data_IF_721109894390
#
_entry.id   IF_721109894390
#
_cell.length_a   1.000
_cell.length_b   1.000
_cell.length_c   1.000
_cell.angle_alpha   90.00
_cell.angle_beta   90.00
_cell.angle_gamma   90.00
#
_symmetry.space_group_name_H-M   'P 1'
#
loop_
_entity.id
_entity.type
_entity.pdbx_description
1 polymer ?
#
# COMPACT_ATOMS: atom_id res chain seq x y z
N UNK A 1 10.29 -15.03 -45.35
CA UNK A 1 10.47 -15.92 -44.62
C UNK A 1 11.60 -15.40 -43.82
N UNK A 2 11.75 -15.02 -42.33
CA UNK A 2 12.65 -14.65 -41.69
C UNK A 2 13.34 -15.13 -40.85
N UNK A 3 14.72 -15.36 -40.71
CA UNK A 3 15.98 -16.64 -40.63
C UNK A 3 16.10 -16.05 -39.39
N UNK A 4 15.31 -17.26 -37.83
CA UNK A 4 15.34 -16.88 -36.95
C UNK A 4 16.95 -17.80 -36.30
N UNK A 5 18.31 -16.78 -36.24
CA UNK A 5 19.40 -17.43 -35.84
C UNK A 5 19.80 -17.26 -34.51
N UNK A 6 18.63 -17.58 -33.56
CA UNK A 6 19.26 -18.75 -31.79
C UNK A 6 20.22 -17.54 -31.09
N UNK A 7 19.61 -16.42 -30.77
CA UNK A 7 20.89 -15.21 -30.51
C UNK A 7 19.80 -15.57 -28.89
N UNK A 8 20.89 -15.80 -27.69
CA UNK A 8 20.66 -15.78 -26.52
C UNK A 8 20.37 -14.25 -26.32
N UNK A 9 18.85 -13.65 -25.94
CA UNK A 9 18.30 -12.86 -25.82
C UNK A 9 17.14 -12.35 -26.56
N UNK A 10 16.66 -12.99 -27.30
CA UNK A 10 15.60 -12.72 -28.10
C UNK A 10 14.21 -13.18 -27.65
N UNK A 11 13.54 -11.96 -26.83
CA UNK A 11 12.50 -12.52 -26.00
C UNK A 11 11.71 -11.41 -25.09
N UNK A 12 11.00 -11.33 -24.72
CA UNK A 12 10.81 -10.38 -23.09
C UNK A 12 10.88 -11.51 -21.98
N UNK A 13 11.84 -10.49 -21.30
CA UNK A 13 11.96 -11.58 -19.99
C UNK A 13 11.45 -10.52 -18.72
N UNK A 14 11.68 -10.87 -17.86
CA UNK A 14 11.20 -10.34 -16.43
C UNK A 14 12.34 -9.87 -15.81
N UNK A 15 12.27 -8.23 -15.57
CA UNK A 15 13.26 -7.62 -14.79
C UNK A 15 13.07 -8.32 -12.88
N UNK A 16 14.48 -8.97 -12.66
CA UNK A 16 14.28 -9.48 -11.36
C UNK A 16 14.33 -8.46 -9.63
N UNK A 17 14.74 -7.30 -10.54
CA UNK A 17 14.65 -6.65 -9.04
C UNK A 17 13.22 -5.60 -9.26
N UNK A 18 12.77 -5.47 -10.78
CA UNK A 18 11.38 -4.49 -10.93
C UNK A 18 9.79 -5.23 -10.67
N UNK A 19 10.33 -6.44 -11.40
CA UNK A 19 9.54 -7.46 -12.24
C UNK A 19 8.64 -6.83 -13.53
N UNK A 20 9.19 -5.79 -14.17
CA UNK A 20 8.53 -5.74 -15.29
C UNK A 20 9.08 -6.49 -16.54
N UNK A 21 8.13 -6.99 -17.26
CA UNK A 21 8.70 -7.78 -18.74
C UNK A 21 9.09 -6.91 -19.66
N UNK A 22 10.10 -6.78 -20.64
CA UNK A 22 10.55 -5.89 -21.44
C UNK A 22 11.74 -6.72 -22.52
N UNK A 23 11.63 -6.39 -23.66
CA UNK A 23 12.69 -6.95 -24.44
C UNK A 23 14.05 -6.33 -24.93
N UNK A 24 15.30 -6.76 -24.05
CA UNK A 24 16.39 -5.87 -23.73
C UNK A 24 17.40 -5.54 -25.07
N UNK A 25 16.69 -6.34 -26.11
CA UNK A 25 17.00 -5.66 -27.51
C UNK A 25 16.36 -4.05 -27.98
N UNK A 26 15.04 -3.85 -28.21
CA UNK A 26 14.04 -3.01 -28.07
C UNK A 26 14.62 -1.36 -27.18
N UNK A 27 14.97 -0.66 -28.01
CA UNK A 27 15.19 0.32 -27.16
C UNK A 27 14.22 1.34 -26.59
N UNK A 28 13.10 1.57 -26.92
CA UNK A 28 11.55 1.66 -26.48
C UNK A 28 11.75 1.43 -25.13
N UNK A 29 11.18 -0.18 -25.19
CA UNK A 29 11.06 -0.90 -24.38
C UNK A 29 11.85 -1.07 -23.53
N UNK A 30 13.49 -1.12 -23.02
CA UNK A 30 14.66 -0.61 -22.46
C UNK A 30 14.23 0.75 -21.87
N UNK A 31 14.34 1.92 -22.39
CA UNK A 31 13.58 3.12 -22.28
C UNK A 31 12.20 3.18 -21.06
N UNK A 32 11.17 2.75 -21.29
CA UNK A 32 9.93 2.32 -20.56
C UNK A 32 10.74 1.16 -19.28
N UNK A 33 11.24 0.40 -19.71
CA UNK A 33 11.76 -0.65 -18.48
C UNK A 33 12.81 0.61 -17.78
N UNK A 34 14.02 1.65 -18.29
CA UNK A 34 15.09 2.20 -16.79
C UNK A 34 14.15 2.90 -16.33
N UNK A 35 13.03 3.87 -16.73
CA UNK A 35 11.79 4.50 -16.29
C UNK A 35 11.00 3.80 -15.15
N UNK A 36 10.32 2.70 -15.03
CA UNK A 36 9.97 1.92 -14.16
C UNK A 36 10.64 1.35 -13.52
N UNK A 37 12.03 0.98 -13.95
CA UNK A 37 12.76 0.90 -12.78
C UNK A 37 13.49 1.86 -11.63
N UNK A 38 13.71 2.54 -12.81
CA UNK A 38 14.09 4.28 -11.55
C UNK A 38 13.27 3.98 -10.79
N UNK A 39 11.87 4.38 -11.24
CA UNK A 39 10.85 4.53 -10.11
C UNK A 39 9.94 3.12 -8.98
N UNK A 40 10.68 1.84 -9.24
CA UNK A 40 10.22 0.90 -8.79
C UNK A 40 11.70 -0.05 -7.59
N UNK A 41 12.72 0.66 -8.37
CA UNK A 41 14.10 0.24 -7.64
C UNK A 41 14.64 1.58 -6.57
N UNK A 42 14.38 2.87 -7.48
CA UNK A 42 14.21 3.92 -6.61
C UNK A 42 13.69 4.50 -5.19
N UNK A 43 12.10 4.00 -5.71
CA UNK A 43 11.46 4.06 -4.42
C UNK A 43 11.29 5.77 -4.59
N UNK A 44 10.24 5.74 -3.19
CA UNK A 44 10.17 7.70 -2.88
C UNK A 44 11.34 7.56 -1.85
N UNK A 45 12.31 8.48 -1.94
CA UNK A 45 12.61 9.04 -0.32
C UNK A 45 11.73 9.71 0.24
N UNK A 46 11.90 8.83 1.73
CA UNK A 46 11.58 9.68 3.13
C UNK A 46 12.73 10.12 3.66
N UNK A 47 13.07 11.58 3.70
CA UNK A 47 13.55 12.31 5.09
C UNK A 47 13.04 12.21 5.99
N UNK A 48 13.87 12.10 7.07
CA UNK A 48 12.90 12.15 8.54
C UNK A 48 12.65 13.61 8.62
N UNK A 49 11.40 13.97 9.34
CA UNK A 49 11.00 15.19 9.44
C UNK A 49 10.97 14.98 10.91
N UNK A 50 11.01 16.67 11.43
CA UNK A 50 11.41 16.96 12.87
C UNK A 50 10.35 16.25 13.83
N UNK A 51 9.15 16.02 12.93
CA UNK A 51 8.16 15.72 14.65
C UNK A 51 7.50 14.06 13.93
N UNK A 52 8.21 13.62 13.18
CA UNK A 52 8.03 12.49 13.01
C UNK A 52 7.80 11.19 14.10
N UNK A 53 6.15 11.01 13.93
CA UNK A 53 6.13 10.43 14.86
C UNK A 53 6.12 8.46 14.82
N UNK A 54 7.56 7.83 14.72
CA UNK A 54 7.96 7.08 14.67
C UNK A 54 7.45 5.87 15.71
N UNK A 55 6.72 5.24 15.19
CA UNK A 55 5.99 4.12 16.17
C UNK A 55 6.31 2.78 16.59
N UNK A 56 7.45 2.35 15.43
CA UNK A 56 8.39 1.18 15.21
C UNK A 56 10.13 1.62 14.99
N UNK A 57 10.45 0.85 14.83
CA UNK A 57 12.10 0.37 14.80
C UNK A 57 12.46 -0.67 14.84
N UNK A 58 13.23 -0.88 13.72
CA UNK A 58 14.47 -2.34 14.01
C UNK A 58 15.49 -1.92 12.40
N UNK A 59 16.74 -2.14 13.13
CA UNK A 59 17.56 -1.66 12.27
C UNK A 59 17.96 -0.61 11.44
N UNK A 60 18.24 -0.65 10.03
CA UNK A 60 17.59 -0.26 8.76
C UNK A 60 16.06 0.41 8.52
N UNK A 61 15.05 -0.22 9.25
CA UNK A 61 13.60 0.31 9.09
C UNK A 61 12.99 1.04 10.33
N UNK A 62 11.87 1.74 10.01
CA UNK A 62 11.35 2.38 10.98
C UNK A 62 9.68 2.39 10.31
N UNK A 63 8.55 2.47 11.13
CA UNK A 63 7.18 2.76 11.13
C UNK A 63 7.12 4.26 11.34
N UNK A 64 6.82 5.09 10.46
CA UNK A 64 6.19 6.54 10.82
C UNK A 64 4.61 6.56 10.83
N UNK A 65 3.85 7.41 11.63
CA UNK A 65 2.35 7.67 11.43
C UNK A 65 2.30 9.43 11.59
N UNK A 66 1.14 9.29 10.60
CA UNK A 66 0.63 10.71 10.39
C UNK A 66 -0.80 10.84 10.60
N UNK A 67 -1.46 11.54 11.09
CA UNK A 67 -2.71 11.83 11.00
C UNK A 67 -2.21 13.49 10.07
N UNK A 68 -3.68 13.23 9.32
CA UNK A 68 -3.94 14.69 8.19
C UNK A 68 -4.65 15.51 8.50
N UNK A 69 -4.02 17.23 8.46
CA UNK A 69 -3.13 17.61 7.89
C UNK A 69 -1.80 17.47 8.72
N UNK A 70 -0.34 16.96 8.43
CA UNK A 70 0.75 17.81 9.04
C UNK A 70 0.80 18.69 9.24
N UNK A 71 1.80 19.53 10.42
CA UNK A 71 2.39 20.79 11.08
C UNK A 71 2.84 21.03 9.50
N UNK A 72 3.91 20.45 9.36
CA UNK A 72 4.80 20.50 7.79
C UNK A 72 4.72 20.96 6.33
N UNK A 73 4.17 21.50 5.78
CA UNK A 73 4.22 21.86 3.87
C UNK A 73 5.15 20.69 3.28
N UNK A 74 5.71 20.68 3.99
CA UNK A 74 7.53 19.44 3.23
C UNK A 74 6.73 18.37 3.31
N UNK A 75 6.15 18.07 4.67
CA UNK A 75 6.05 16.55 5.09
C UNK A 75 4.38 16.64 4.06
N UNK A 76 3.72 17.78 3.89
CA UNK A 76 2.48 17.48 3.55
C UNK A 76 2.29 16.68 1.97
N UNK A 77 3.35 17.56 1.88
CA UNK A 77 3.67 17.51 0.09
C UNK A 77 4.55 16.24 -0.32
N UNK A 78 5.26 15.16 0.65
CA UNK A 78 5.71 14.32 1.20
C UNK A 78 4.72 12.97 0.87
N UNK A 79 3.96 13.25 1.85
CA UNK A 79 2.49 12.49 1.75
C UNK A 79 1.72 12.50 0.74
N UNK A 80 1.69 13.40 0.03
CA UNK A 80 0.47 13.55 -1.35
C UNK A 80 1.52 12.72 -2.42
N UNK A 81 2.61 12.55 -2.17
CA UNK A 81 3.34 11.98 -3.13
C UNK A 81 3.50 10.57 -3.79
N UNK A 82 3.83 10.26 -1.54
CA UNK A 82 3.52 8.91 -1.27
C UNK A 82 2.40 8.37 -1.70
N UNK A 83 1.17 8.81 -1.34
CA UNK A 83 -0.71 8.56 -1.82
C UNK A 83 -0.20 8.35 -3.03
N UNK A 84 0.15 9.04 -4.02
CA UNK A 84 -0.16 9.35 -5.55
C UNK A 84 1.00 8.10 -6.14
N UNK A 85 1.71 7.81 -5.75
CA UNK A 85 2.76 6.63 -6.28
C UNK A 85 2.19 5.06 -5.51
N UNK A 86 1.56 5.20 -4.22
CA UNK A 86 0.66 3.65 -4.01
C UNK A 86 -0.40 4.14 -4.75
N UNK A 87 -1.57 4.70 -5.22
CA UNK A 87 -2.41 4.78 -6.02
C UNK A 87 -1.84 4.48 -7.44
N UNK A 88 -0.86 4.78 -8.31
CA UNK A 88 0.06 3.89 -9.26
C UNK A 88 0.07 3.05 -9.48
N UNK A 89 0.92 2.22 -8.50
CA UNK A 89 1.09 1.32 -8.69
C UNK A 89 0.16 0.23 -8.30
N UNK A 90 -1.03 0.48 -7.60
CA UNK A 90 -2.27 -0.22 -7.25
C UNK A 90 -3.38 -0.35 -8.52
N UNK A 91 -2.66 0.98 -9.22
CA UNK A 91 -3.99 0.86 -10.26
C UNK A 91 -5.25 1.73 -10.11
N UNK A 92 -5.09 2.69 -9.11
CA UNK A 92 -5.98 2.81 -8.55
C UNK A 92 -6.35 4.11 -9.03
N UNK A 93 -7.39 4.62 -8.61
CA UNK A 93 -7.97 6.59 -9.14
C UNK A 93 -7.28 6.89 -7.74
N UNK A 94 -6.66 8.41 -8.14
CA UNK A 94 -5.90 9.25 -7.46
C UNK A 94 -7.08 9.46 -6.01
N UNK A 95 -6.40 9.33 -4.97
CA UNK A 95 -7.00 9.53 -3.24
C UNK A 95 -6.26 10.74 -2.91
N UNK A 96 -7.69 11.32 -2.89
CA UNK A 96 -7.09 12.86 -1.69
C UNK A 96 -7.27 12.31 -0.59
N UNK A 97 -6.43 13.50 0.24
CA UNK A 97 -6.25 13.20 1.45
C UNK A 97 -7.15 14.26 2.36
N UNK A 98 -7.69 14.02 3.24
CA UNK A 98 -9.03 14.74 4.03
C UNK A 98 -8.75 14.95 5.30
N UNK A 99 -8.71 15.75 6.34
CA UNK A 99 -8.88 16.26 7.93
C UNK A 99 -9.39 14.67 8.37
N UNK A 100 -8.51 13.98 9.26
CA UNK A 100 -8.46 13.06 10.24
C UNK A 100 -7.89 11.59 9.17
N UNK A 101 -7.69 11.67 8.21
CA UNK A 101 -6.74 10.67 7.38
C UNK A 101 -5.76 10.42 8.39
N UNK A 102 -5.15 9.36 7.87
CA UNK A 102 -3.93 8.71 8.97
C UNK A 102 -3.30 8.38 7.51
N UNK A 103 -1.70 8.52 7.82
CA UNK A 103 -1.26 8.25 6.73
C UNK A 103 0.34 7.23 7.85
N UNK A 104 0.32 5.75 7.32
CA UNK A 104 1.28 4.90 8.39
C UNK A 104 2.11 4.85 7.18
N UNK A 105 3.88 5.20 7.16
CA UNK A 105 4.86 4.69 6.33
C UNK A 105 5.89 4.21 6.85
N UNK A 106 6.12 2.43 5.86
CA UNK A 106 7.34 1.91 6.38
C UNK A 106 8.38 2.10 5.37
N UNK A 107 9.42 2.62 6.07
CA UNK A 107 10.88 2.96 5.48
C UNK A 107 11.67 2.49 5.80
N UNK A 108 12.54 1.50 4.90
CA UNK A 108 13.68 0.58 5.19
C UNK A 108 15.11 1.45 4.18
N UNK A 109 16.07 1.70 5.15
CA UNK A 109 17.16 2.67 4.53
C UNK A 109 16.64 4.17 4.87
N UNK A 110 16.48 4.72 3.63
CA UNK A 110 16.13 5.93 3.37
C UNK A 110 14.74 5.89 2.26
N UNK A 111 14.01 4.84 2.44
CA UNK A 111 13.40 4.50 1.27
C UNK A 111 12.05 4.07 1.34
N UNK A 112 10.90 4.57 0.94
CA UNK A 112 9.32 4.15 1.37
C UNK A 112 9.24 2.48 0.66
N UNK A 113 9.45 1.77 1.77
CA UNK A 113 9.10 0.28 1.16
C UNK A 113 7.77 -0.08 1.39
N UNK A 114 6.55 0.35 2.09
CA UNK A 114 5.43 0.24 2.15
C UNK A 114 4.76 1.55 2.85
N UNK A 115 3.04 1.77 2.79
CA UNK A 115 2.62 2.94 2.79
C UNK A 115 1.01 2.38 3.13
N UNK A 116 0.14 2.65 4.42
CA UNK A 116 -1.32 2.49 4.11
C UNK A 116 -1.95 3.84 4.38
N UNK A 117 -2.98 4.20 3.73
CA UNK A 117 -3.63 5.29 3.69
C UNK A 117 -5.08 4.75 4.58
N UNK A 118 -5.82 5.41 5.51
CA UNK A 118 -6.99 4.61 6.18
C UNK A 118 -7.55 6.33 6.66
N UNK A 119 -9.03 6.12 6.38
CA UNK A 119 -9.56 7.41 6.67
C UNK A 119 -11.14 6.86 7.81
N UNK A 120 -11.39 7.67 8.33
CA UNK A 120 -12.60 7.40 9.45
C UNK A 120 -13.77 6.99 8.49
N UNK A 121 -14.99 5.52 9.26
CA UNK A 121 -15.72 5.16 8.50
C UNK A 121 -16.91 4.65 9.62
N UNK A 122 -18.08 4.86 9.47
CA UNK A 122 -19.02 5.09 10.06
C UNK A 122 -19.38 3.70 10.36
N UNK A 123 -20.07 3.04 8.67
CA UNK A 123 -20.54 1.80 8.40
C UNK A 123 -19.22 0.88 7.35
N UNK A 124 -19.50 -0.34 8.23
CA UNK A 124 -19.09 -1.35 6.94
C UNK A 124 -19.74 -2.45 6.63
N UNK A 125 -19.16 -3.17 6.15
CA UNK A 125 -19.99 -4.55 5.22
C UNK A 125 -19.32 -5.66 5.43
N UNK A 126 -19.80 -6.87 6.20
CA UNK A 126 -19.25 -8.52 5.88
C UNK A 126 -18.89 -8.98 4.89
N UNK A 127 -17.86 -9.26 4.64
CA UNK A 127 -17.55 -10.03 3.54
C UNK A 127 -18.45 -11.21 3.46
N UNK A 128 -18.66 -12.13 2.19
CA UNK A 128 -18.99 -13.05 1.75
C UNK A 128 -18.56 -14.07 1.96
N UNK A 129 -18.27 -15.37 2.01
CA UNK A 129 -17.69 -16.54 2.55
C UNK A 129 -17.22 -16.58 2.01
N UNK A 130 -17.31 -16.37 0.84
CA UNK A 130 -16.22 -16.69 -0.37
C UNK A 130 -14.99 -15.56 -0.65
N UNK A 131 -15.70 -14.41 -0.17
CA UNK A 131 -15.03 -13.60 -0.34
C UNK A 131 -14.14 -12.33 -1.28
N UNK A 132 -15.47 -12.74 -2.53
CA UNK A 132 -15.28 -11.95 -3.37
C UNK A 132 -16.59 -10.82 -3.62
N UNK A 133 -17.18 -10.85 -2.24
CA UNK A 133 -18.44 -9.48 -2.32
C UNK A 133 -18.56 -9.43 -0.68
N UNK A 134 -19.83 -8.48 -0.47
CA UNK A 134 -19.91 -7.89 0.77
C UNK A 134 -21.28 -7.74 1.25
N UNK A 135 -22.00 -8.03 2.39
CA UNK A 135 -22.96 -8.26 2.42
C UNK A 135 -23.72 -6.78 2.64
N UNK A 136 -24.10 -6.10 1.97
CA UNK A 136 -24.84 -5.01 2.09
C UNK A 136 -26.40 -4.87 2.85
N UNK A 137 -26.70 -5.80 2.79
CA UNK A 137 -28.05 -6.02 3.63
C UNK A 137 -27.70 -6.15 5.12
N UNK A 138 -26.20 -6.20 5.40
CA UNK A 138 -25.59 -6.34 7.42
C UNK A 138 -24.87 -5.48 7.20
N UNK A 139 -25.35 -3.79 7.33
CA UNK A 139 -24.47 -3.14 7.82
C UNK A 139 -23.96 -3.08 8.98
N UNK A 140 -22.77 -3.16 9.32
CA UNK A 140 -22.76 -2.72 10.52
C UNK A 140 -21.96 -1.73 10.86
N UNK A 141 -22.60 -0.68 12.18
CA UNK A 141 -22.57 0.58 12.38
C UNK A 141 -21.56 0.38 13.25
N UNK A 142 -20.39 1.28 13.64
CA UNK A 142 -19.47 1.38 14.84
C UNK A 142 -18.07 2.56 13.94
N UNK A 143 -17.15 2.94 14.83
CA UNK A 143 -15.96 3.75 14.73
C UNK A 143 -14.80 2.57 14.02
N UNK A 144 -14.92 2.60 12.76
CA UNK A 144 -14.15 2.26 11.36
C UNK A 144 -12.54 2.68 11.21
N UNK A 145 -11.30 2.10 11.60
CA UNK A 145 -10.35 2.47 10.42
C UNK A 145 -10.94 1.72 9.22
N UNK A 146 -11.31 2.82 8.09
CA UNK A 146 -11.60 2.58 6.78
C UNK A 146 -9.99 2.93 6.07
N UNK A 147 -9.80 0.80 5.72
CA UNK A 147 -8.15 0.98 4.33
C UNK A 147 -8.12 1.21 3.47
N UNK A 148 -8.47 2.97 2.88
CA UNK A 148 -8.70 3.09 1.58
C UNK A 148 -7.09 2.45 0.88
N UNK A 149 -6.00 2.71 0.97
CA UNK A 149 -5.03 2.00 0.29
C UNK A 149 -3.89 1.15 1.41
N UNK A 150 -3.75 0.11 0.58
CA UNK A 150 -2.38 -0.58 1.35
C UNK A 150 -1.56 -1.88 0.43
N UNK A 151 -0.35 -0.93 0.42
CA UNK A 151 1.00 -1.15 -0.21
C UNK A 151 1.96 -1.44 0.02
N UNK A 152 2.74 -2.54 -0.28
CA UNK A 152 4.34 -2.94 0.49
C UNK A 152 5.03 -3.84 -0.63
N UNK A 153 5.87 -2.87 -1.10
CA UNK A 153 7.37 -3.27 -1.89
C UNK A 153 7.59 -4.67 -1.96
N UNK A 154 7.64 -5.30 -3.12
CA UNK A 154 8.15 -6.81 -3.42
C UNK A 154 9.13 -7.37 -2.79
N UNK A 155 9.96 -6.78 -2.09
CA UNK A 155 11.23 -6.97 -1.08
C UNK A 155 10.68 -6.90 0.33
N UNK A 156 10.14 -6.60 0.38
CA UNK A 156 9.24 -6.09 1.86
C UNK A 156 8.14 -6.90 2.23
N UNK A 157 7.69 -7.47 1.37
CA UNK A 157 6.33 -8.54 1.35
C UNK A 157 6.75 -9.52 2.47
N UNK A 158 5.78 -10.17 2.65
CA UNK A 158 5.68 -11.39 3.60
C UNK A 158 6.63 -11.00 5.04
N UNK A 159 7.24 -10.02 5.55
CA UNK A 159 8.20 -9.47 6.63
C UNK A 159 7.20 -9.28 7.59
N UNK A 160 6.12 -9.22 8.10
CA UNK A 160 4.99 -8.47 8.52
C UNK A 160 4.65 -7.00 8.48
N UNK A 161 5.20 -6.30 7.19
CA UNK A 161 5.54 -5.06 7.00
C UNK A 161 4.13 -4.22 6.97
N UNK A 162 2.87 -5.36 6.23
CA UNK A 162 1.63 -4.80 6.30
C UNK A 162 0.59 -4.83 7.53
N UNK A 163 0.93 -5.70 8.24
CA UNK A 163 0.50 -6.12 9.41
C UNK A 163 0.84 -4.81 10.67
N UNK A 164 2.13 -4.73 10.22
CA UNK A 164 2.86 -3.58 10.98
C UNK A 164 2.54 -2.06 10.53
N UNK A 165 1.97 -1.96 9.08
CA UNK A 165 1.32 -1.02 8.73
C UNK A 165 -0.42 -0.55 8.87
N UNK A 166 -1.18 -1.48 8.96
CA UNK A 166 -2.92 -1.68 9.42
C UNK A 166 -2.41 -1.39 10.94
N UNK A 167 -1.69 -2.22 12.09
CA UNK A 167 -1.90 -2.21 13.22
C UNK A 167 -1.50 -1.01 13.52
N UNK A 168 -0.74 0.38 13.20
CA UNK A 168 -0.26 1.59 13.38
C UNK A 168 -1.46 2.23 12.68
N UNK A 169 -2.10 2.44 11.57
CA UNK A 169 -3.35 3.35 11.73
C UNK A 169 -4.65 2.82 12.42
N UNK A 170 -4.84 1.66 12.64
CA UNK A 170 -5.49 1.04 13.66
C UNK A 170 -5.38 2.30 15.09
N UNK A 171 -4.49 1.98 15.56
CA UNK A 171 -4.12 2.83 17.22
C UNK A 171 -4.28 4.08 17.07
N UNK A 172 -3.84 5.27 15.43
CA UNK A 172 -3.86 6.01 15.59
C UNK A 172 -5.03 6.67 15.27
N UNK A 173 -6.33 6.30 14.70
CA UNK A 173 -7.60 6.11 15.02
C UNK A 173 -8.53 6.13 16.44
N UNK A 174 -7.26 5.28 16.84
CA UNK A 174 -8.06 4.73 18.67
C UNK A 174 -9.30 3.91 18.35
N UNK A 175 -9.44 3.25 17.20
CA UNK A 175 -10.50 2.02 17.02
C UNK A 175 -10.86 1.10 18.05
N UNK A 176 -11.65 1.57 18.87
CA UNK A 176 -11.62 0.17 20.01
C UNK A 176 -12.56 -0.93 19.57
N UNK A 177 -11.50 -2.24 19.87
CA UNK A 177 -11.79 -3.39 19.06
C UNK A 177 -10.71 -3.89 18.74
N UNK A 178 -9.61 -3.66 18.34
CA UNK A 178 -8.52 -3.73 17.71
C UNK A 178 -8.31 -3.91 15.93
N UNK A 179 -8.03 -5.44 15.34
CA UNK A 179 -8.07 -5.93 14.14
C UNK A 179 -10.05 -5.78 13.53
N UNK A 180 -10.57 -6.12 14.10
CA UNK A 180 -12.11 -6.48 14.21
C UNK A 180 -13.09 -4.85 13.67
N UNK A 181 -12.07 -3.80 14.16
CA UNK A 181 -12.53 -2.51 13.70
C UNK A 181 -11.62 -1.98 12.30
N UNK A 182 -11.25 -2.95 11.63
CA UNK A 182 -10.47 -2.63 10.38
C UNK A 182 -11.43 -2.86 9.08
N UNK A 183 -11.72 -1.95 8.62
CA UNK A 183 -12.16 -2.27 7.18
C UNK A 183 -11.91 -2.05 5.91
N UNK A 184 -11.99 -2.16 4.70
CA UNK A 184 -10.75 -2.56 3.79
C UNK A 184 -11.97 -1.78 2.67
N UNK A 185 -11.47 -0.85 1.48
CA UNK A 185 -11.89 -0.75 0.38
C UNK A 185 -11.79 -1.65 -0.88
N UNK A 186 -13.07 -2.18 -1.38
CA UNK A 186 -13.16 -3.09 -2.31
C UNK A 186 -11.40 -4.10 -2.42
N UNK A 187 -11.25 -4.96 -1.64
CA UNK A 187 -10.13 -5.72 -1.93
C UNK A 187 -9.56 -5.74 -2.94
N UNK A 188 -8.24 -6.26 -3.42
CA UNK A 188 -7.90 -6.93 -4.61
C UNK A 188 -7.36 -8.29 -3.70
N UNK A 189 -7.12 -9.11 -5.26
CA UNK A 189 -6.94 -10.65 -4.80
C UNK A 189 -6.01 -10.82 -3.66
N UNK A 190 -4.73 -9.88 -3.43
CA UNK A 190 -3.75 -9.85 -2.56
C UNK A 190 -4.58 -8.84 -1.55
N UNK A 191 -5.19 -8.17 -1.45
CA UNK A 191 -5.77 -7.11 0.03
C UNK A 191 -6.93 -8.12 0.66
N UNK A 192 -7.39 -9.04 -0.32
CA UNK A 192 -8.22 -9.84 0.42
C UNK A 192 -7.49 -11.30 1.02
N UNK A 193 -6.27 -11.82 0.45
CA UNK A 193 -5.53 -13.00 1.15
C UNK A 193 -4.89 -11.92 2.76
N UNK A 194 -4.44 -10.26 2.36
CA UNK A 194 -4.05 -9.96 3.63
C UNK A 194 -5.40 -9.56 4.55
N UNK A 195 -6.28 -9.12 4.16
CA UNK A 195 -7.70 -8.98 5.24
C UNK A 195 -7.79 -10.08 5.89
N UNK A 196 -7.90 -11.15 5.28
CA UNK A 196 -8.56 -12.44 6.19
C UNK A 196 -6.93 -12.92 6.92
N UNK A 197 -5.68 -12.89 7.13
CA UNK A 197 -4.82 -13.30 7.87
C UNK A 197 -4.92 -12.06 8.83
N UNK A 198 -5.03 -10.56 8.72
CA UNK A 198 -5.09 -9.66 9.67
C UNK A 198 -6.26 -9.93 10.64
N UNK A 199 -7.50 -9.93 9.97
CA UNK A 199 -8.71 -10.29 11.14
C UNK A 199 -8.50 -11.64 11.94
N UNK A 200 -7.68 -12.43 11.23
CA UNK A 200 -8.12 -14.00 12.03
C UNK A 200 -9.48 -14.84 11.54
N UNK A 201 -10.11 -15.36 12.85
CA UNK A 201 -11.25 -15.71 12.83
C UNK A 201 -12.54 -14.59 13.02
N UNK A 202 -12.47 -13.08 13.01
CA UNK A 202 -13.33 -12.41 12.83
C UNK A 202 -13.93 -12.21 10.96
N UNK A 203 -15.00 -11.59 11.14
CA UNK A 203 -15.17 -11.35 9.88
C UNK A 203 -14.49 -9.81 9.22
N UNK A 204 -14.15 -10.23 7.76
CA UNK A 204 -13.51 -9.44 7.18
C UNK A 204 -14.44 -8.20 7.01
N UNK A 205 -14.53 -6.98 7.19
CA UNK A 205 -15.34 -6.09 7.19
C UNK A 205 -15.12 -5.37 5.40
N UNK A 206 -16.13 -4.37 4.72
CA UNK A 206 -15.48 -3.74 3.05
C UNK A 206 -16.32 -2.82 3.62
N UNK A 207 -15.86 -1.63 2.60
CA UNK A 207 -16.95 -0.13 2.56
C UNK A 207 -16.21 -0.02 1.49
N UNK A 208 -17.61 0.64 0.66
CA UNK A 208 -17.57 1.55 -0.40
C UNK A 208 -16.91 2.74 -0.29
N UNK A 209 -16.01 2.91 -1.30
CA UNK A 209 -15.05 4.29 -1.59
C UNK A 209 -15.93 5.40 -1.66
#
# INVERSE_FOLDING_TARGET
MRLDLGQRGQGAHECRECGMSYVATDEMDRKLHDRHHAQAVRGIEYPSYKNDRVVWSHFDARLVVTTWPPSSSALATKLRAIVAHTDRVLGAVDHLLEPGHVVSVYVRGKVVAGACIAEPRSVAFPATADGTAYDRARPVEAAFAGIARVWVDAKSRRQWVATRLLDAVAEAMGTEGGRARVAFSAPTTAGWALARRYTGDEEVLVYDD
#
